data_IF_923002990523
#
_entry.id   IF_923002990523
#
_cell.length_a   1.000
_cell.length_b   1.000
_cell.length_c   1.000
_cell.angle_alpha   90.00
_cell.angle_beta   90.00
_cell.angle_gamma   90.00
#
_symmetry.space_group_name_H-M   'P 1'
#
loop_
_entity.id
_entity.type
_entity.pdbx_description
1 polymer ?
#
# COMPACT_ATOMS: atom_id res chain seq x y z
N UNK A 1 15.31 8.27 -42.91
CA UNK A 1 14.84 7.30 -41.35
C UNK A 1 14.34 8.06 -40.89
N UNK A 2 12.73 7.82 -40.55
CA UNK A 2 12.29 8.50 -39.45
C UNK A 2 11.74 7.73 -38.47
N UNK A 3 12.70 8.37 -37.34
CA UNK A 3 13.00 8.12 -36.30
C UNK A 3 11.21 7.89 -35.37
N UNK A 4 11.17 6.67 -35.20
CA UNK A 4 9.69 6.45 -34.88
C UNK A 4 9.64 6.84 -33.50
N UNK A 5 8.69 7.93 -33.78
CA UNK A 5 8.29 8.22 -32.04
C UNK A 5 7.73 6.91 -31.28
N UNK A 6 8.09 6.88 -30.40
CA UNK A 6 7.51 5.88 -29.60
C UNK A 6 5.95 6.27 -29.15
N UNK A 7 5.10 5.95 -29.29
CA UNK A 7 3.90 6.68 -28.76
C UNK A 7 3.53 5.89 -27.75
N UNK A 8 3.24 7.02 -26.83
CA UNK A 8 2.80 6.50 -25.13
C UNK A 8 1.36 5.87 -25.60
N UNK A 9 1.77 4.30 -24.73
CA UNK A 9 0.20 3.51 -24.95
C UNK A 9 0.06 3.32 -23.28
N UNK A 10 0.57 3.84 -21.97
CA UNK A 10 0.19 3.42 -20.88
C UNK A 10 0.42 4.55 -19.92
N UNK A 11 -0.20 5.25 -18.83
CA UNK A 11 0.18 6.24 -18.25
C UNK A 11 -0.60 5.54 -16.78
N UNK A 12 0.34 5.55 -15.91
CA UNK A 12 -0.18 5.29 -14.59
C UNK A 12 -0.32 6.67 -13.29
N UNK A 13 -1.08 6.42 -12.63
CA UNK A 13 -1.07 7.23 -11.96
C UNK A 13 -1.54 7.14 -10.28
N UNK A 14 -0.66 8.19 -9.78
CA UNK A 14 -1.04 7.94 -8.42
C UNK A 14 -1.91 8.92 -7.68
N UNK A 15 -2.97 8.29 -7.01
CA UNK A 15 -4.21 8.65 -6.33
C UNK A 15 -3.90 10.06 -5.60
N UNK A 16 -3.16 9.80 -4.20
CA UNK A 16 -3.00 11.39 -3.54
C UNK A 16 -2.32 12.28 -3.41
N UNK A 17 -2.53 13.14 -3.77
CA UNK A 17 -2.05 14.47 -4.29
C UNK A 17 -1.65 14.49 -5.81
N UNK A 18 -2.30 13.58 -6.32
CA UNK A 18 -2.34 13.52 -8.17
C UNK A 18 -3.80 13.77 -8.49
N UNK A 19 -4.06 12.60 -8.34
CA UNK A 19 -5.55 12.24 -8.64
C UNK A 19 -6.34 13.65 -8.08
N UNK A 20 -6.08 12.73 -6.92
CA UNK A 20 -7.19 13.15 -6.01
C UNK A 20 -6.38 14.58 -5.04
N UNK A 21 -6.91 15.67 -4.61
CA UNK A 21 -6.63 16.44 -3.96
C UNK A 21 -6.54 16.41 -2.63
N UNK A 22 -5.75 16.27 -1.51
CA UNK A 22 -5.86 16.25 -0.44
C UNK A 22 -6.80 16.84 0.72
N UNK A 23 -7.55 18.05 0.10
CA UNK A 23 -7.91 19.68 0.69
C UNK A 23 -9.30 18.53 0.19
N UNK A 24 -9.96 18.17 -1.12
CA UNK A 24 -11.43 17.59 -1.35
C UNK A 24 -11.81 16.31 -1.28
N UNK A 25 -10.33 15.59 -0.84
CA UNK A 25 -10.50 13.96 -1.46
C UNK A 25 -11.61 13.64 -2.40
N UNK A 26 -11.34 14.25 -3.56
CA UNK A 26 -12.20 13.65 -4.72
C UNK A 26 -11.58 14.52 -5.97
N UNK A 27 -11.52 13.34 -7.20
CA UNK A 27 -11.58 13.80 -8.19
C UNK A 27 -12.15 15.05 -8.59
N UNK A 28 -10.93 15.59 -9.48
CA UNK A 28 -12.03 17.17 -9.93
C UNK A 28 -12.20 16.68 -11.55
N UNK A 29 -13.23 17.63 -11.94
CA UNK A 29 -13.96 17.43 -13.09
C UNK A 29 -12.82 17.70 -14.43
N UNK A 30 -11.77 18.70 -13.84
CA UNK A 30 -10.54 18.40 -14.80
C UNK A 30 -10.08 17.27 -15.43
N UNK A 31 -9.68 16.77 -14.34
CA UNK A 31 -8.96 15.45 -13.99
C UNK A 31 -9.85 14.11 -14.74
N UNK A 32 -11.31 14.26 -14.64
CA UNK A 32 -12.01 13.76 -15.34
C UNK A 32 -12.25 13.25 -16.74
N UNK A 33 -12.09 14.79 -16.80
CA UNK A 33 -12.20 14.97 -18.98
C UNK A 33 -11.06 14.64 -19.31
N UNK A 34 -10.05 14.98 -18.90
CA UNK A 34 -8.37 14.67 -18.98
C UNK A 34 -8.22 13.11 -18.82
N UNK A 35 -8.76 12.31 -18.55
CA UNK A 35 -8.65 10.97 -17.90
C UNK A 35 -9.34 10.20 -19.62
N UNK A 36 -10.59 10.55 -19.68
CA UNK A 36 -11.29 10.51 -21.49
C UNK A 36 -10.49 10.93 -22.37
N UNK A 37 -9.88 11.89 -22.50
CA UNK A 37 -8.88 12.53 -23.43
C UNK A 37 -8.39 11.65 -24.15
N UNK A 38 -7.60 10.84 -23.07
CA UNK A 38 -6.25 9.65 -22.68
C UNK A 38 -6.93 8.76 -23.06
N UNK A 39 -8.08 7.94 -22.92
CA UNK A 39 -8.86 6.65 -23.23
C UNK A 39 -9.39 7.04 -24.69
N UNK A 40 -9.89 8.20 -25.53
CA UNK A 40 -10.03 8.24 -26.84
C UNK A 40 -9.18 8.43 -27.55
N UNK A 41 -7.69 8.46 -27.15
CA UNK A 41 -6.10 8.94 -27.57
C UNK A 41 -6.01 7.20 -27.78
N UNK A 42 -6.72 6.22 -27.43
CA UNK A 42 -6.24 5.05 -27.65
C UNK A 42 -5.12 4.68 -26.10
N UNK A 43 -4.76 5.29 -25.42
CA UNK A 43 -3.46 5.66 -24.37
C UNK A 43 -4.43 4.77 -22.79
N UNK A 44 -3.60 3.28 -22.91
CA UNK A 44 -4.23 2.99 -21.53
C UNK A 44 -3.36 3.56 -20.36
N UNK A 45 -5.14 3.44 -18.97
CA UNK A 45 -5.08 4.33 -17.57
C UNK A 45 -5.03 3.50 -16.59
N UNK A 46 -3.80 3.50 -15.90
CA UNK A 46 -3.69 2.81 -14.94
C UNK A 46 -3.53 3.40 -13.54
N UNK A 47 -3.79 3.10 -12.38
CA UNK A 47 -3.32 3.22 -10.83
C UNK A 47 -1.97 2.89 -10.37
N UNK A 48 -1.17 3.78 -9.54
CA UNK A 48 -0.13 3.45 -9.51
C UNK A 48 -0.11 3.89 -7.69
N UNK A 49 -0.46 2.88 -6.32
CA UNK A 49 -1.23 3.57 -5.80
C UNK A 49 -0.52 2.57 -4.16
N UNK A 50 -0.11 3.07 -2.77
CA UNK A 50 0.13 2.59 -1.71
C UNK A 50 -1.21 2.10 -1.00
N UNK A 51 -1.99 2.32 -1.68
CA UNK A 51 -3.42 1.75 -1.10
C UNK A 51 -3.53 0.42 -1.39
N UNK A 52 -4.26 -0.01 -0.55
CA UNK A 52 -5.03 -1.53 -0.70
C UNK A 52 -6.30 -1.08 -1.72
N UNK A 53 -6.55 -2.08 -2.53
CA UNK A 53 -7.62 -1.94 -3.56
C UNK A 53 -8.78 -1.94 -2.87
N UNK A 54 -9.10 -2.14 -1.74
CA UNK A 54 -10.15 -2.00 -1.41
C UNK A 54 -10.87 -0.57 -0.77
N UNK A 55 -9.32 -0.02 0.07
CA UNK A 55 -9.24 1.63 0.00
C UNK A 55 -9.75 2.11 -0.89
N UNK A 56 -9.01 2.16 -1.77
CA UNK A 56 -9.69 2.73 -3.02
C UNK A 56 -11.11 3.18 -3.35
N UNK A 57 -11.57 4.46 -2.61
CA UNK A 57 -13.02 4.32 -2.82
C UNK A 57 -13.39 5.68 -3.44
N UNK A 58 -12.37 6.63 -3.85
CA UNK A 58 -12.43 8.10 -3.93
C UNK A 58 -12.36 8.43 -5.16
N UNK A 59 -12.18 7.61 -6.16
CA UNK A 59 -12.14 7.29 -7.86
C UNK A 59 -13.29 7.94 -8.32
N UNK A 60 -14.79 8.01 -7.92
CA UNK A 60 -15.61 8.21 -8.39
C UNK A 60 -16.27 6.74 -9.19
N UNK A 61 -16.74 7.24 -10.69
CA UNK A 61 -17.14 6.22 -11.30
C UNK A 61 -16.24 5.88 -12.42
N UNK A 62 -14.89 6.40 -12.20
CA UNK A 62 -13.94 5.91 -13.56
C UNK A 62 -13.28 4.18 -13.21
N UNK A 63 -13.65 4.22 -14.07
CA UNK A 63 -12.80 2.54 -14.59
C UNK A 63 -10.93 3.24 -15.22
N UNK A 64 -10.38 2.13 -14.95
CA UNK A 64 -9.23 2.02 -15.10
C UNK A 64 -8.89 0.32 -15.50
N UNK A 65 -7.68 0.70 -16.98
CA UNK A 65 -7.41 -0.69 -17.44
C UNK A 65 -6.84 -1.79 -16.29
N UNK A 66 -5.81 -1.02 -15.44
CA UNK A 66 -5.47 -1.80 -14.24
C UNK A 66 -5.03 -1.29 -12.64
N UNK A 67 -4.49 -1.54 -12.04
CA UNK A 67 -4.16 -1.35 -10.60
C UNK A 67 -2.85 -1.71 -10.22
N UNK A 68 -1.67 -0.86 -9.70
CA UNK A 68 -0.54 -1.02 -9.27
C UNK A 68 -0.57 -0.96 -7.90
N UNK A 69 -0.79 -1.68 -6.73
CA UNK A 69 -1.77 -1.62 -5.16
C UNK A 69 -0.18 -1.84 -4.59
N UNK A 70 -0.30 -1.24 -3.00
CA UNK A 70 0.99 -1.85 -1.87
C UNK A 70 2.02 -1.61 -2.53
N UNK A 71 2.55 -0.67 -2.85
CA UNK A 71 3.43 -0.22 -3.44
C UNK A 71 4.17 -1.20 -4.03
N UNK A 72 3.38 -1.43 -5.07
CA UNK A 72 3.80 -2.77 -6.14
C UNK A 72 3.81 -4.03 -6.07
N UNK A 73 3.08 -4.27 -4.54
CA UNK A 73 2.84 -5.71 -4.35
C UNK A 73 1.83 -6.12 -4.73
N UNK A 74 0.76 -6.16 -5.23
CA UNK A 74 -0.17 -6.61 -5.50
C UNK A 74 -0.75 -6.01 -6.69
N UNK A 75 -0.54 -6.58 -8.02
CA UNK A 75 -0.80 -6.05 -9.45
C UNK A 75 -2.01 -6.44 -9.89
N UNK A 76 -3.05 -5.79 -10.25
CA UNK A 76 -4.14 -6.19 -11.27
C UNK A 76 -4.54 -5.70 -12.68
N UNK A 77 -4.92 -6.74 -14.01
CA UNK A 77 -5.14 -6.07 -15.31
C UNK A 77 -6.69 -6.29 -14.76
N UNK A 78 -7.65 -5.03 -15.22
CA UNK A 78 -9.01 -4.28 -14.35
C UNK A 78 -9.02 -4.58 -13.22
N UNK A 79 -10.05 -5.01 -12.56
CA UNK A 79 -10.57 -5.01 -11.31
C UNK A 79 -10.17 -6.34 -10.60
N UNK A 80 -10.36 -7.29 -10.97
CA UNK A 80 -10.63 -8.96 -10.89
C UNK A 80 -9.41 -9.37 -11.15
N UNK A 81 -8.42 -9.94 -12.49
CA UNK A 81 -7.60 -10.30 -12.72
C UNK A 81 -6.03 -9.90 -11.92
N UNK A 82 -5.70 -10.68 -10.78
CA UNK A 82 -4.25 -10.61 -10.53
C UNK A 82 -3.23 -11.05 -11.46
N UNK A 83 -2.50 -10.51 -11.68
CA UNK A 83 -1.08 -10.72 -12.76
C UNK A 83 0.28 -10.82 -11.50
N UNK A 84 0.03 -10.03 -10.61
CA UNK A 84 1.49 -10.27 -9.76
C UNK A 84 1.17 -10.08 -8.37
N UNK A 85 2.39 -10.83 -7.59
CA UNK A 85 1.78 -10.48 -6.01
C UNK A 85 3.20 -10.84 -5.54
N UNK A 86 3.52 -9.95 -4.72
CA UNK A 86 4.90 -10.09 -4.42
C UNK A 86 4.75 -9.82 -2.65
N UNK A 87 4.41 -10.84 -1.78
CA UNK A 87 4.01 -10.58 -0.49
C UNK A 87 5.76 -10.49 0.51
N UNK A 88 5.05 -10.44 1.55
CA UNK A 88 6.52 -10.30 3.02
C UNK A 88 6.41 -12.08 3.41
N UNK A 89 7.98 -12.75 3.16
CA UNK A 89 7.86 -14.24 3.37
C UNK A 89 7.25 -14.49 4.54
N UNK A 90 6.56 -16.05 4.61
CA UNK A 90 5.84 -16.17 5.47
C UNK A 90 6.72 -16.54 7.33
N UNK A 91 8.40 -16.79 6.63
CA UNK A 91 9.19 -16.81 7.54
C UNK A 91 10.04 -15.57 8.60
N UNK A 92 9.77 -14.88 7.85
CA UNK A 92 9.51 -13.00 7.64
C UNK A 92 8.64 -12.59 9.17
N UNK A 93 7.15 -12.75 8.55
CA UNK A 93 5.98 -13.19 9.41
C UNK A 93 6.90 -14.06 11.09
N UNK A 94 6.53 -14.86 10.61
CA UNK A 94 7.07 -15.93 12.12
C UNK A 94 8.12 -15.54 12.87
N UNK A 95 9.01 -15.09 12.22
CA UNK A 95 10.55 -14.39 12.77
C UNK A 95 9.70 -12.71 13.94
N UNK A 96 8.90 -11.90 13.13
CA UNK A 96 8.40 -10.80 13.66
C UNK A 96 7.31 -11.70 14.75
N UNK A 97 6.78 -12.60 14.88
CA UNK A 97 5.78 -12.84 15.78
C UNK A 97 6.81 -13.36 17.09
N UNK A 98 7.74 -14.38 17.15
CA UNK A 98 8.58 -14.63 17.66
C UNK A 98 9.42 -13.37 18.63
N UNK A 99 9.66 -12.34 17.82
CA UNK A 99 10.39 -11.69 18.19
C UNK A 99 9.33 -10.74 19.29
N UNK A 100 7.75 -10.46 18.83
CA UNK A 100 7.31 -9.42 19.68
C UNK A 100 6.94 -10.26 20.51
N UNK A 101 6.87 -11.58 20.84
CA UNK A 101 6.26 -12.36 22.10
C UNK A 101 7.50 -12.45 22.98
N UNK A 102 8.98 -12.66 22.87
CA UNK A 102 9.92 -12.80 23.50
C UNK A 102 10.62 -11.72 23.67
N UNK A 103 10.87 -10.35 22.76
CA UNK A 103 11.65 -9.36 23.30
C UNK A 103 10.90 -8.21 23.40
N UNK A 104 10.48 -7.84 22.28
CA UNK A 104 10.18 -6.49 22.37
C UNK A 104 8.49 -6.33 21.42
N UNK A 105 7.48 -6.09 22.11
CA UNK A 105 6.15 -5.65 21.65
C UNK A 105 5.95 -4.51 21.50
N UNK A 106 4.99 -4.38 19.66
CA UNK A 106 5.01 -2.71 19.31
C UNK A 106 3.96 -2.66 18.86
N UNK A 107 3.26 -2.12 18.54
CA UNK A 107 2.13 -2.32 17.30
C UNK A 107 1.88 -2.60 16.25
N UNK A 108 1.38 -3.41 15.62
CA UNK A 108 1.82 -3.37 14.19
C UNK A 108 0.42 -4.41 13.37
N UNK A 109 -0.08 -3.18 12.32
CA UNK A 109 -1.43 -3.80 11.51
C UNK A 109 -0.30 -4.97 10.33
N UNK A 110 -1.03 -6.14 10.06
CA UNK A 110 -0.98 -6.52 8.56
C UNK A 110 -1.73 -6.28 7.61
N UNK A 111 -1.10 -6.01 6.57
CA UNK A 111 -2.30 -5.52 4.96
C UNK A 111 -2.43 -6.55 4.74
N UNK A 112 -3.25 -7.54 4.23
CA UNK A 112 -3.46 -8.74 3.41
C UNK A 112 -4.31 -8.33 2.36
N UNK A 113 -4.93 -9.21 1.82
CA UNK A 113 -5.99 -8.89 0.31
C UNK A 113 -6.90 -8.28 0.66
N UNK A 114 -7.32 -8.90 1.82
CA UNK A 114 -9.01 -9.12 2.07
C UNK A 114 -8.86 -7.64 3.60
N UNK A 115 -8.09 -7.06 3.67
CA UNK A 115 -7.98 -6.14 4.95
C UNK A 115 -7.13 -5.91 5.67
N UNK A 116 -7.23 -4.88 6.49
CA UNK A 116 -5.60 -4.56 7.31
C UNK A 116 -6.20 -5.02 8.83
N UNK A 117 -5.36 -5.27 9.26
CA UNK A 117 -5.91 -5.93 11.46
C UNK A 117 -4.65 -5.77 11.61
N UNK A 118 -5.04 -5.04 12.64
CA UNK A 118 -3.82 -4.57 14.03
C UNK A 118 -4.50 -5.40 15.02
N UNK A 119 -2.43 -6.11 15.69
CA UNK A 119 -2.51 -6.94 17.08
C UNK A 119 -3.19 -6.11 18.04
N UNK A 120 -2.81 -4.17 18.29
CA UNK A 120 -3.41 -3.86 19.43
C UNK A 120 -3.16 -2.46 18.91
N UNK A 121 -3.48 -1.12 20.04
CA UNK A 121 -3.80 -0.43 19.66
C UNK A 121 -3.23 0.76 20.92
N UNK A 122 -2.41 1.75 20.85
CA UNK A 122 -1.44 2.45 21.56
C UNK A 122 -1.91 3.89 21.35
N UNK A 123 -1.31 4.53 21.63
CA UNK A 123 -1.28 6.94 21.85
C UNK A 123 -1.07 6.42 20.37
N UNK A 124 0.16 6.16 19.89
CA UNK A 124 1.11 6.11 18.64
C UNK A 124 0.06 5.72 17.36
N UNK A 125 -0.71 4.46 17.40
CA UNK A 125 -1.88 4.21 16.52
C UNK A 125 -2.72 5.17 16.77
N UNK A 126 -3.47 5.75 17.66
CA UNK A 126 -4.27 6.50 17.53
C UNK A 126 -3.92 8.06 16.93
N UNK A 127 -3.33 8.55 17.26
CA UNK A 127 -2.73 9.28 16.48
C UNK A 127 -2.83 9.34 15.33
N UNK A 128 -1.99 8.64 14.80
CA UNK A 128 -1.69 8.30 13.30
C UNK A 128 -3.27 8.21 12.50
N UNK A 129 -4.27 7.59 13.09
CA UNK A 129 -5.68 7.22 12.50
C UNK A 129 -6.75 8.45 12.53
N UNK A 130 -6.43 9.32 13.68
CA UNK A 130 -6.62 10.78 14.29
C UNK A 130 -6.80 11.30 13.55
N UNK A 131 -5.33 11.72 13.19
CA UNK A 131 -4.14 12.93 12.18
C UNK A 131 -5.13 11.93 10.54
N UNK A 132 -5.10 11.14 9.96
CA UNK A 132 -5.39 10.54 8.78
C UNK A 132 -7.25 10.40 8.88
N UNK A 133 -7.93 11.06 9.82
CA UNK A 133 -9.38 10.58 9.41
C UNK A 133 -9.58 9.38 8.82
N UNK A 134 -9.23 8.50 9.73
CA UNK A 134 -9.48 6.57 8.79
C UNK A 134 -10.16 6.22 10.02
N UNK A 135 -11.03 4.94 9.62
CA UNK A 135 -11.02 3.97 10.93
C UNK A 135 -10.18 3.16 11.62
N UNK A 136 -10.08 2.75 12.67
CA UNK A 136 -9.35 2.14 13.23
C UNK A 136 -9.35 0.24 12.54
N UNK A 137 -8.26 -0.21 12.01
CA UNK A 137 -8.58 -1.49 11.84
C UNK A 137 -9.53 -2.37 12.80
N UNK A 138 -9.80 -3.26 12.51
CA UNK A 138 -10.15 -4.20 13.69
C UNK A 138 -9.20 -5.01 14.32
N UNK A 139 -9.27 -5.40 15.10
CA UNK A 139 -8.03 -5.98 16.40
C UNK A 139 -7.91 -7.42 15.86
N UNK A 140 -6.74 -7.93 15.21
CA UNK A 140 -6.82 -9.60 15.55
C UNK A 140 -5.24 -9.91 15.87
N UNK A 141 -4.55 -10.42 16.88
CA UNK A 141 -3.55 -11.08 17.20
C UNK A 141 -2.46 -11.43 16.10
N UNK A 142 -1.30 -11.08 15.76
CA UNK A 142 -0.86 -11.92 14.77
C UNK A 142 -0.48 -13.08 14.46
N UNK A 143 -0.54 -13.79 15.52
CA UNK A 143 -0.74 -15.09 15.32
C UNK A 143 -2.35 -15.80 14.61
N UNK A 144 -3.40 -15.05 14.54
CA UNK A 144 -4.49 -15.29 14.21
C UNK A 144 -4.37 -14.82 12.98
N UNK A 145 -3.35 -14.23 11.88
CA UNK A 145 -3.57 -14.47 10.58
C UNK A 145 -3.88 -15.34 10.13
N UNK A 146 -3.07 -16.35 10.75
CA UNK A 146 -3.83 -18.00 9.77
C UNK A 146 -2.82 -18.11 8.35
N UNK A 147 -1.86 -17.61 8.50
CA UNK A 147 -0.79 -18.36 7.52
C UNK A 147 -1.50 -17.52 5.93
N UNK A 148 -2.24 -16.30 6.18
CA UNK A 148 -2.46 -15.50 4.48
C UNK A 148 -1.01 -14.58 4.52
N UNK A 149 -1.04 -14.36 3.26
CA UNK A 149 -0.14 -13.56 2.94
C UNK A 149 0.00 -12.37 3.06
N UNK A 150 0.79 -11.39 3.49
CA UNK A 150 1.32 -10.03 4.12
C UNK A 150 1.70 -9.26 3.05
N UNK A 151 1.26 -8.57 2.21
CA UNK A 151 1.99 -7.73 1.45
C UNK A 151 2.72 -6.27 2.36
N UNK A 152 2.03 -6.06 3.33
CA UNK A 152 2.91 -4.66 4.06
C UNK A 152 2.74 -4.69 5.69
N UNK A 153 3.71 -4.40 6.46
CA UNK A 153 3.27 -3.92 7.67
C UNK A 153 2.96 -2.33 7.97
N UNK A 154 2.50 -1.80 8.94
CA UNK A 154 2.48 -0.92 9.15
C UNK A 154 2.85 -0.86 10.77
N UNK A 155 3.98 -0.53 10.77
CA UNK A 155 4.98 -1.35 12.49
C UNK A 155 4.88 0.49 13.46
N UNK A 156 4.71 0.01 14.28
CA UNK A 156 4.60 1.61 14.97
C UNK A 156 6.12 1.30 16.04
N UNK A 157 7.09 1.83 15.42
CA UNK A 157 8.55 1.80 16.05
C UNK A 157 9.16 2.97 15.99
N UNK A 158 9.80 3.55 17.10
CA UNK A 158 11.05 4.32 17.14
C UNK A 158 11.44 4.46 15.73
N UNK A 159 12.52 5.80 14.99
CA UNK A 159 14.10 4.91 14.66
C UNK A 159 15.13 4.86 15.00
N UNK A 160 14.82 4.36 16.40
CA UNK A 160 16.20 3.98 17.29
C UNK A 160 15.77 2.65 17.08
N UNK A 161 15.38 1.72 17.18
CA UNK A 161 14.55 0.46 16.76
C UNK A 161 14.50 0.00 15.43
N UNK A 162 15.11 0.92 14.41
CA UNK A 162 14.43 0.01 13.24
C UNK A 162 15.63 -0.86 12.67
N UNK A 163 16.94 -0.60 12.96
CA UNK A 163 18.04 -1.52 12.68
C UNK A 163 17.54 -2.97 13.33
N UNK A 164 17.46 -2.67 14.58
CA UNK A 164 17.01 -3.97 15.80
C UNK A 164 16.11 -5.04 14.69
N UNK A 165 14.47 -4.73 14.63
CA UNK A 165 13.70 -5.02 14.38
C UNK A 165 13.76 -5.22 12.51
N UNK A 166 13.92 -4.61 11.42
CA UNK A 166 14.62 -5.12 10.74
C UNK A 166 15.57 -6.08 10.45
N UNK A 167 16.51 -6.64 11.29
CA UNK A 167 17.56 -7.43 11.56
C UNK A 167 16.34 -8.87 11.56
N UNK A 168 15.29 -9.10 11.94
CA UNK A 168 14.89 -10.21 12.06
C UNK A 168 13.48 -10.27 10.77
N UNK A 169 13.73 -9.54 9.88
CA UNK A 169 13.34 -8.93 8.90
C UNK A 169 13.61 -9.00 7.55
N UNK A 170 14.85 -9.89 6.99
CA UNK A 170 15.76 -10.12 6.15
C UNK A 170 15.66 -9.95 4.46
N UNK A 171 14.52 -10.13 4.35
CA UNK A 171 13.93 -10.01 2.70
C UNK A 171 12.63 -8.61 2.89
N UNK A 172 12.98 -7.83 3.90
CA UNK A 172 12.27 -6.72 3.98
C UNK A 172 12.99 -5.36 3.80
N UNK A 173 12.10 -4.11 3.32
CA UNK A 173 12.73 -3.22 3.66
C UNK A 173 11.74 -1.91 4.32
N UNK A 174 12.00 -1.43 4.95
CA UNK A 174 11.02 0.06 6.02
C UNK A 174 11.37 1.38 4.90
N UNK A 175 10.28 1.79 5.23
CA UNK A 175 9.69 3.48 4.44
C UNK A 175 9.52 4.21 5.88
N UNK A 176 9.73 5.65 5.61
CA UNK A 176 8.39 6.44 6.66
C UNK A 176 8.87 7.79 5.86
N UNK A 177 7.40 8.16 6.15
CA UNK A 177 6.77 9.09 5.86
C UNK A 177 6.23 9.78 6.98
N UNK A 178 6.41 9.64 8.07
CA UNK A 178 5.77 9.89 9.94
C UNK A 178 6.79 9.11 10.69
N UNK A 179 7.32 9.99 11.51
CA UNK A 179 8.30 9.21 12.60
C UNK A 179 7.53 7.96 13.55
N UNK A 180 6.11 8.21 13.64
CA UNK A 180 5.10 7.18 14.71
C UNK A 180 5.58 5.33 13.83
N UNK A 181 5.04 5.59 12.50
CA UNK A 181 5.74 4.16 12.45
C UNK A 181 6.02 3.88 11.23
N UNK A 182 7.00 2.97 10.68
CA UNK A 182 7.05 2.64 9.62
C UNK A 182 6.15 1.79 8.48
N UNK A 183 6.01 1.67 6.95
CA UNK A 183 5.91 0.74 6.39
C UNK A 183 6.92 0.24 5.94
N UNK A 184 6.59 -0.95 6.00
CA UNK A 184 7.25 -2.83 5.62
C UNK A 184 6.89 -3.11 4.88
N UNK A 185 7.83 -3.57 3.99
CA UNK A 185 7.01 -4.16 2.56
C UNK A 185 8.02 -4.76 1.99
N UNK A 186 8.02 -5.91 1.39
CA UNK A 186 9.03 -7.29 0.79
C UNK A 186 10.23 -6.26 -0.42
N UNK A 187 11.34 -6.63 0.13
CA UNK A 187 12.44 -6.11 -0.97
C UNK A 187 12.52 -6.12 -2.04
N UNK A 188 12.26 -4.65 -3.10
CA UNK A 188 12.36 -4.52 -4.24
C UNK A 188 10.75 -4.44 -4.70
N UNK A 189 10.12 -4.03 -3.56
CA UNK A 189 8.53 -3.58 -3.96
C UNK A 189 8.40 -2.17 -4.32
N UNK A 190 7.97 -1.65 -5.99
CA UNK A 190 8.04 -0.39 -6.28
C UNK A 190 7.02 -0.60 -6.86
N UNK A 191 6.14 0.92 -7.06
CA UNK A 191 5.06 1.17 -8.06
C UNK A 191 5.49 1.51 -9.31
N UNK A 192 7.12 1.28 -9.73
CA UNK A 192 7.49 2.09 -10.87
C UNK A 192 8.09 0.62 -11.50
#
# INVERSE_FOLDING_TARGET
KIIGISMIKAVFFDIDGTLVSFKTHKLPDSTVRALDLLREKGIKVFIATGRQLQSINNLGTQEFDGYVTLNGGYCLAGKDKVIYKHNIPAGDIEALIRYQENEEAFPCALVEEDGIYQNYVDDSVRQLYDMLDFPHPPLRPLRGNGGKEVYQLIAFFSPGHEERIMSVLPHCEATRWNPLFADVVPRGSSKA
#
